data_IF_919895466617
#
_entry.id   IF_919895466617
#
_cell.length_a   1.000
_cell.length_b   1.000
_cell.length_c   1.000
_cell.angle_alpha   90.00
_cell.angle_beta   90.00
_cell.angle_gamma   90.00
#
_symmetry.space_group_name_H-M   'P 1'
#
loop_
_entity.id
_entity.type
_entity.pdbx_description
1 polymer ?
#
# COMPACT_ATOMS: atom_id res chain seq x y z
N UNK A 1 -4.57 3.18 -54.36
CA UNK A 1 -4.15 1.68 -54.34
C UNK A 1 -3.02 1.02 -54.11
N UNK A 2 -2.59 1.08 -52.53
CA UNK A 2 -1.23 0.23 -52.06
C UNK A 2 -1.01 -0.03 -50.53
N UNK A 3 -1.00 -1.72 -50.89
CA UNK A 3 -1.48 -2.14 -49.48
C UNK A 3 0.00 -2.27 -48.42
N UNK A 4 0.08 -1.37 -47.62
CA UNK A 4 0.76 -1.75 -46.17
C UNK A 4 0.96 -2.81 -46.01
N UNK A 5 2.10 -3.75 -46.33
CA UNK A 5 2.48 -5.23 -46.14
C UNK A 5 3.80 -4.97 -44.64
N UNK A 6 2.83 -5.40 -43.59
CA UNK A 6 3.19 -5.75 -42.18
C UNK A 6 4.24 -7.13 -42.46
N UNK A 7 5.42 -6.58 -42.58
CA UNK A 7 6.36 -8.57 -42.59
C UNK A 7 6.25 -8.82 -40.90
N UNK A 8 6.11 -9.95 -40.42
CA UNK A 8 5.95 -11.25 -40.10
C UNK A 8 7.74 -11.34 -39.93
N UNK A 9 8.27 -11.15 -38.83
CA UNK A 9 9.67 -12.01 -38.15
C UNK A 9 9.28 -11.99 -36.26
N UNK A 10 9.31 -13.49 -36.28
CA UNK A 10 8.77 -13.54 -35.41
C UNK A 10 10.85 -13.55 -34.02
N UNK A 11 9.87 -13.96 -33.17
CA UNK A 11 10.28 -13.85 -31.69
C UNK A 11 11.69 -13.65 -31.18
N UNK A 12 12.40 -12.74 -30.02
CA UNK A 12 13.15 -12.83 -29.26
C UNK A 12 12.79 -12.86 -28.17
N UNK A 13 12.90 -14.24 -27.98
CA UNK A 13 13.35 -14.99 -26.67
C UNK A 13 14.34 -14.04 -25.52
N UNK A 14 13.57 -14.31 -24.19
CA UNK A 14 14.69 -13.32 -22.55
C UNK A 14 14.57 -15.07 -22.21
N UNK A 15 16.00 -15.22 -21.44
CA UNK A 15 16.48 -15.91 -20.91
C UNK A 15 15.44 -16.19 -20.00
N UNK A 16 15.30 -17.95 -19.53
CA UNK A 16 14.60 -18.95 -18.38
C UNK A 16 15.61 -18.43 -17.38
N UNK A 17 15.26 -18.16 -16.30
CA UNK A 17 15.92 -18.66 -15.07
C UNK A 17 14.90 -18.97 -14.46
N UNK A 18 15.03 -20.26 -13.60
CA UNK A 18 14.33 -21.09 -12.95
C UNK A 18 13.25 -21.00 -11.85
N UNK A 19 11.69 -21.21 -11.90
CA UNK A 19 10.87 -21.43 -10.87
C UNK A 19 11.42 -23.15 -10.55
N UNK A 20 11.75 -23.33 -9.62
CA UNK A 20 12.09 -24.48 -8.63
C UNK A 20 11.25 -24.93 -7.53
N UNK A 21 9.48 -25.07 -8.09
CA UNK A 21 8.74 -25.00 -7.36
C UNK A 21 8.66 -27.28 -6.84
N UNK A 22 9.37 -27.06 -5.89
CA UNK A 22 8.68 -28.55 -5.17
C UNK A 22 10.14 -29.32 -4.42
N UNK A 23 9.62 -28.85 -3.30
CA UNK A 23 9.46 -30.16 -2.38
C UNK A 23 9.27 -30.43 -0.75
N UNK A 24 8.02 -30.87 -0.28
CA UNK A 24 7.43 -30.81 0.80
C UNK A 24 7.96 -32.12 1.32
N UNK A 25 9.01 -31.98 2.81
CA UNK A 25 8.67 -33.19 3.55
C UNK A 25 10.32 -33.55 3.30
N UNK A 26 10.77 -33.81 4.56
CA UNK A 26 11.20 -34.27 5.68
C UNK A 26 11.53 -33.97 7.07
N UNK A 27 11.39 -34.73 8.46
CA UNK A 27 11.48 -34.56 9.41
C UNK A 27 13.10 -35.14 9.55
N UNK A 28 13.87 -34.04 10.00
CA UNK A 28 15.24 -34.77 10.88
C UNK A 28 15.83 -33.51 12.04
N UNK A 29 14.90 -34.50 13.30
CA UNK A 29 15.77 -35.00 13.92
C UNK A 29 16.84 -33.53 15.00
N UNK A 30 15.73 -33.81 16.32
CA UNK A 30 17.15 -33.06 17.45
C UNK A 30 16.49 -34.25 18.37
N UNK A 31 17.56 -35.07 19.37
CA UNK A 31 17.11 -35.99 19.85
C UNK A 31 16.75 -35.80 21.11
N UNK A 32 15.64 -36.42 22.25
CA UNK A 32 15.27 -36.58 23.42
C UNK A 32 16.53 -37.50 23.97
N UNK A 33 16.88 -37.21 25.17
CA UNK A 33 17.23 -37.83 26.06
C UNK A 33 15.78 -38.10 26.94
N UNK A 34 15.76 -39.61 27.04
CA UNK A 34 14.97 -40.69 27.13
C UNK A 34 14.95 -41.48 29.21
N UNK A 35 14.24 -40.83 29.88
CA UNK A 35 13.58 -41.79 30.67
C UNK A 35 14.28 -42.44 31.45
N UNK A 36 13.38 -43.08 32.48
CA UNK A 36 13.55 -44.11 34.15
C UNK A 36 13.05 -43.25 34.84
N UNK A 37 12.56 -43.10 36.30
CA UNK A 37 11.37 -44.73 36.67
C UNK A 37 10.02 -43.75 37.46
N UNK A 38 9.42 -44.64 37.40
CA UNK A 38 8.83 -45.49 38.02
C UNK A 38 7.64 -45.05 39.54
N UNK A 39 6.35 -45.24 38.90
CA UNK A 39 4.78 -45.05 40.00
C UNK A 39 5.38 -46.03 41.50
N UNK A 40 4.95 -44.92 42.29
CA UNK A 40 3.56 -45.48 43.22
C UNK A 40 2.81 -44.67 44.04
N UNK A 41 1.54 -45.54 43.96
CA UNK A 41 0.89 -45.97 44.88
C UNK A 41 0.13 -44.67 46.06
N UNK A 42 -1.36 -44.76 45.99
CA UNK A 42 -2.03 -44.35 46.97
C UNK A 42 -2.26 -43.47 48.44
N UNK A 43 -2.85 -42.82 47.82
CA UNK A 43 -4.00 -42.77 49.58
C UNK A 43 -3.59 -43.10 50.78
N UNK A 44 -4.44 -41.94 51.80
CA UNK A 44 -4.63 -41.96 52.85
C UNK A 44 -4.50 -40.80 53.60
N UNK A 45 -5.28 -40.05 54.82
CA UNK A 45 -6.50 -40.29 55.75
C UNK A 45 -7.13 -39.00 55.88
N UNK A 46 -8.55 -39.25 56.17
CA UNK A 46 -9.86 -38.11 56.95
C UNK A 46 -9.20 -37.36 57.89
N UNK A 47 -9.36 -36.70 58.75
CA UNK A 47 -10.21 -35.39 59.40
C UNK A 47 -9.08 -34.91 59.50
N UNK A 48 -9.92 -33.10 59.85
CA UNK A 48 -10.86 -33.15 60.44
C UNK A 48 -11.41 -31.38 60.01
N UNK A 49 -12.71 -31.10 59.86
CA UNK A 49 -12.68 -29.65 60.15
C UNK A 49 -12.94 -29.31 61.86
N UNK A 50 -12.71 -28.30 61.96
CA UNK A 50 -13.69 -27.74 63.15
C UNK A 50 -13.99 -26.03 62.44
N UNK A 51 -14.96 -25.91 62.58
CA UNK A 51 -15.83 -24.47 62.24
C UNK A 51 -15.28 -23.40 63.39
N UNK A 52 -14.40 -22.47 63.06
CA UNK A 52 -14.73 -21.41 64.21
C UNK A 52 -14.83 -20.01 63.45
N UNK A 53 -15.87 -19.72 63.56
CA UNK A 53 -16.26 -18.33 62.71
C UNK A 53 -15.55 -16.43 63.46
N UNK A 54 -14.85 -16.18 62.62
CA UNK A 54 -14.70 -14.86 62.64
C UNK A 54 -13.35 -14.29 62.01
N UNK A 55 -13.06 -14.26 61.01
CA UNK A 55 -12.02 -12.96 60.99
C UNK A 55 -12.25 -12.41 59.30
N UNK A 56 -13.14 -11.66 59.33
CA UNK A 56 -12.95 -10.83 57.39
C UNK A 56 -11.76 -10.15 57.30
N UNK A 57 -11.30 -10.11 56.14
CA UNK A 57 -10.86 -8.79 55.62
C UNK A 57 -9.48 -8.78 55.62
N UNK A 58 -8.94 -9.40 54.52
CA UNK A 58 -7.95 -8.61 53.80
C UNK A 58 -7.62 -9.64 52.77
N UNK A 59 -7.69 -10.84 52.42
CA UNK A 59 -7.38 -11.88 51.04
C UNK A 59 -8.88 -11.36 50.56
N UNK A 60 -9.84 -11.82 50.65
CA UNK A 60 -10.88 -11.80 50.09
C UNK A 60 -11.21 -10.55 49.68
N UNK A 61 -11.00 -9.60 50.50
CA UNK A 61 -10.78 -8.14 49.72
C UNK A 61 -10.03 -7.77 48.85
N UNK A 62 -8.69 -7.72 48.53
CA UNK A 62 -7.90 -8.17 47.54
C UNK A 62 -8.03 -8.90 45.89
N UNK A 63 -8.56 -10.17 46.78
CA UNK A 63 -9.35 -10.73 45.58
C UNK A 63 -10.23 -9.85 44.39
N UNK A 64 -11.40 -9.67 45.29
CA UNK A 64 -12.85 -9.07 45.25
C UNK A 64 -12.72 -7.54 44.10
N UNK A 65 -11.50 -6.91 45.00
CA UNK A 65 -10.79 -5.87 44.35
C UNK A 65 -10.26 -6.39 43.05
N UNK A 66 -9.60 -7.36 42.40
CA UNK A 66 -8.56 -7.79 41.84
C UNK A 66 -9.61 -8.02 40.67
N UNK A 67 -10.53 -9.16 41.09
CA UNK A 67 -11.53 -9.65 40.44
C UNK A 67 -12.80 -8.30 39.63
N UNK A 68 -12.90 -7.15 40.24
CA UNK A 68 -13.47 -6.28 39.98
C UNK A 68 -13.14 -5.27 38.74
N UNK A 69 -11.46 -5.39 39.18
CA UNK A 69 -10.42 -4.51 38.10
C UNK A 69 -11.23 -5.33 36.86
N UNK A 70 -10.48 -6.56 36.64
CA UNK A 70 -10.64 -7.75 35.99
C UNK A 70 -11.70 -7.26 34.75
N UNK A 71 -13.21 -7.48 35.69
CA UNK A 71 -14.44 -6.66 34.91
C UNK A 71 -14.37 -5.90 34.00
N UNK A 72 -14.00 -4.86 34.85
CA UNK A 72 -14.32 -3.36 34.14
C UNK A 72 -12.93 -3.52 32.92
N UNK A 73 -12.08 -3.69 32.97
CA UNK A 73 -11.02 -3.94 32.15
C UNK A 73 -11.60 -5.01 30.72
N UNK A 74 -12.46 -5.97 30.58
CA UNK A 74 -13.17 -6.86 29.95
C UNK A 74 -14.42 -6.18 28.87
N UNK A 75 -14.92 -5.02 30.34
CA UNK A 75 -16.28 -4.54 29.49
C UNK A 75 -15.87 -3.15 29.13
N UNK A 76 -14.22 -2.86 29.31
CA UNK A 76 -13.84 -1.67 28.42
C UNK A 76 -13.63 -2.36 27.26
N UNK A 77 -12.92 -3.39 26.84
CA UNK A 77 -11.90 -4.19 26.28
C UNK A 77 -13.59 -4.61 25.11
N UNK A 78 -14.99 -4.89 25.65
CA UNK A 78 -15.59 -5.17 24.83
C UNK A 78 -17.03 -4.03 24.29
N UNK A 79 -16.06 -2.76 24.56
CA UNK A 79 -16.68 -1.58 24.21
C UNK A 79 -16.08 -1.48 23.42
N UNK A 80 -14.48 -1.18 23.17
CA UNK A 80 -13.49 -0.73 22.43
C UNK A 80 -13.75 -2.22 21.03
N UNK A 81 -13.75 -3.22 20.96
CA UNK A 81 -14.06 -4.06 20.09
C UNK A 81 -15.32 -3.72 19.36
N UNK A 82 -16.48 -3.68 20.13
CA UNK A 82 -17.86 -2.86 19.57
C UNK A 82 -17.85 -1.96 18.53
N UNK A 83 -16.80 -0.74 18.94
CA UNK A 83 -17.04 0.70 18.33
C UNK A 83 -15.83 0.52 17.23
N UNK A 84 -14.86 -0.62 17.17
CA UNK A 84 -13.96 -1.37 16.61
C UNK A 84 -14.55 -1.53 14.83
N UNK A 85 -15.78 -2.45 15.23
CA UNK A 85 -16.46 -3.24 14.25
C UNK A 85 -17.56 -2.20 13.46
N UNK A 86 -18.17 -1.16 14.24
CA UNK A 86 -18.66 -0.17 13.80
C UNK A 86 -17.83 0.46 12.37
N UNK A 87 -16.57 1.13 13.05
CA UNK A 87 -15.94 1.65 12.21
C UNK A 87 -15.41 0.95 10.84
N UNK A 88 -15.66 -0.63 10.48
CA UNK A 88 -15.26 -1.57 9.51
C UNK A 88 -15.71 -1.19 8.48
N UNK A 89 -14.91 -0.88 7.57
CA UNK A 89 -16.14 -0.83 5.75
C UNK A 89 -16.88 -2.13 5.66
N UNK A 90 -18.05 -2.22 4.60
CA UNK A 90 -19.16 -2.96 4.69
C UNK A 90 -18.34 -4.08 4.36
N UNK A 91 -17.43 -4.26 3.62
CA UNK A 91 -17.30 -5.64 2.89
C UNK A 91 -16.24 -6.26 4.56
N UNK A 92 -15.99 -5.91 5.65
CA UNK A 92 -15.03 -6.89 6.04
C UNK A 92 -15.94 -6.72 8.03
N UNK A 93 -17.21 -6.04 7.31
CA UNK A 93 -18.28 -5.94 8.97
C UNK A 93 -18.14 -7.38 8.49
N UNK A 94 -17.84 -8.01 9.87
CA UNK A 94 -18.74 -9.80 10.57
C UNK A 94 -20.03 -9.36 11.04
N UNK A 95 -20.99 -9.75 10.16
CA UNK A 95 -22.69 -9.75 10.75
C UNK A 95 -22.58 -10.74 12.05
N UNK A 96 -22.39 -10.43 12.77
CA UNK A 96 -22.28 -11.38 13.68
C UNK A 96 -23.23 -10.58 14.91
N UNK A 97 -23.96 -10.69 15.80
CA UNK A 97 -24.95 -10.75 17.43
C UNK A 97 -23.92 -9.64 18.05
N UNK A 98 -22.59 -10.23 17.97
CA UNK A 98 -21.35 -9.52 19.05
C UNK A 98 -20.37 -9.33 18.44
N UNK A 99 -19.61 -8.35 18.60
CA UNK A 99 -18.23 -8.09 18.48
C UNK A 99 -17.32 -9.05 18.83
N UNK A 100 -16.58 -9.47 18.15
CA UNK A 100 -15.41 -11.06 18.52
C UNK A 100 -14.31 -10.21 18.04
N UNK A 101 -13.11 -11.04 18.56
CA UNK A 101 -11.83 -10.76 18.12
C UNK A 101 -11.35 -11.01 16.44
N UNK A 102 -12.30 -11.57 15.78
CA UNK A 102 -12.43 -11.52 14.70
C UNK A 102 -12.52 -10.25 13.95
N UNK A 103 -12.94 -9.22 14.71
CA UNK A 103 -13.46 -7.70 14.01
C UNK A 103 -11.96 -6.85 14.25
N UNK A 104 -10.96 -7.64 15.11
CA UNK A 104 -9.75 -6.97 15.35
C UNK A 104 -8.88 -7.79 13.85
N UNK A 105 -9.07 -8.72 13.65
CA UNK A 105 -8.41 -9.32 12.47
C UNK A 105 -8.83 -8.02 11.13
N UNK A 106 -10.32 -8.10 10.83
CA UNK A 106 -10.45 -7.28 10.29
C UNK A 106 -9.74 -6.04 10.53
N UNK A 107 -9.84 -5.42 10.94
CA UNK A 107 -9.47 -3.90 11.15
C UNK A 107 -7.65 -3.82 10.58
N UNK A 108 -7.17 -5.12 11.07
CA UNK A 108 -5.92 -4.80 10.64
C UNK A 108 -5.73 -5.24 9.02
N UNK A 109 -6.37 -6.31 8.95
CA UNK A 109 -6.27 -6.11 6.89
C UNK A 109 -7.41 -4.78 6.39
N UNK A 110 -7.99 -3.57 7.14
CA UNK A 110 -8.10 -2.33 6.70
C UNK A 110 -7.51 -1.70 6.60
N UNK A 111 -6.63 -1.89 7.75
CA UNK A 111 -4.93 -0.64 7.98
C UNK A 111 -4.34 -1.11 6.44
N UNK A 112 -4.00 -2.73 6.91
CA UNK A 112 -3.32 -2.87 5.58
C UNK A 112 -3.45 -2.17 3.77
N UNK A 113 -5.01 -2.61 3.66
CA UNK A 113 -5.44 -2.30 2.64
C UNK A 113 -5.29 -0.56 2.33
N UNK A 114 -5.48 0.43 3.57
CA UNK A 114 -5.40 1.72 3.04
C UNK A 114 -3.90 2.36 3.24
N UNK A 115 -3.06 1.44 4.06
CA UNK A 115 -1.62 1.95 3.88
C UNK A 115 -1.06 1.63 2.29
N UNK A 116 -1.67 0.74 1.95
CA UNK A 116 -1.11 0.07 0.45
C UNK A 116 -1.84 1.16 -0.87
N UNK A 117 -3.22 1.62 -0.25
CA UNK A 117 -4.01 2.50 -1.04
C UNK A 117 -3.23 4.15 -0.85
N UNK A 118 -2.67 4.57 0.16
CA UNK A 118 -2.05 5.20 0.68
C UNK A 118 -0.77 5.40 -0.50
N UNK A 119 0.30 3.97 -0.36
CA UNK A 119 1.44 4.40 -1.00
C UNK A 119 1.26 3.98 -2.57
N UNK A 120 0.32 3.94 -3.49
CA UNK A 120 -0.13 3.65 -4.42
C UNK A 120 -0.84 5.20 -4.77
N UNK A 121 -1.88 6.06 -4.19
CA UNK A 121 -1.86 7.34 -4.15
C UNK A 121 -0.47 8.06 -4.21
N UNK A 122 0.26 8.30 -3.40
CA UNK A 122 1.60 8.62 -3.38
C UNK A 122 3.01 8.53 -4.51
N UNK A 123 2.69 6.96 -5.65
CA UNK A 123 3.12 6.84 -6.19
C UNK A 123 2.33 6.92 -7.56
N UNK A 124 1.43 7.52 -7.47
CA UNK A 124 0.72 8.29 -9.03
C UNK A 124 0.82 9.62 -8.42
N UNK A 125 0.73 10.06 -6.89
CA UNK A 125 1.23 11.69 -7.74
C UNK A 125 2.17 11.99 -7.71
N UNK A 126 3.49 11.52 -7.39
CA UNK A 126 5.09 11.55 -8.33
C UNK A 126 5.01 11.50 -9.50
N UNK A 127 4.36 10.20 -9.86
CA UNK A 127 4.42 10.36 -11.50
C UNK A 127 3.56 11.45 -12.17
N UNK A 128 2.54 11.66 -11.46
CA UNK A 128 1.80 13.25 -12.43
C UNK A 128 2.35 14.44 -12.63
N UNK A 129 3.24 14.53 -10.76
CA UNK A 129 3.88 15.58 -11.16
C UNK A 129 5.58 15.27 -12.19
N UNK A 130 5.60 14.41 -11.90
CA UNK A 130 7.22 14.76 -13.22
C UNK A 130 6.61 14.74 -14.33
N UNK A 131 5.18 14.03 -14.80
CA UNK A 131 4.35 14.31 -16.21
C UNK A 131 4.30 15.57 -16.59
N UNK A 132 3.87 16.29 -15.62
CA UNK A 132 3.44 18.18 -15.67
C UNK A 132 4.53 18.56 -15.43
N UNK A 133 5.59 18.10 -15.03
CA UNK A 133 6.76 19.27 -14.99
C UNK A 133 7.47 19.01 -16.73
N UNK A 134 7.41 17.90 -17.32
CA UNK A 134 7.82 17.50 -18.73
C UNK A 134 7.18 18.12 -19.65
N UNK A 135 5.34 17.81 -19.01
CA UNK A 135 4.78 19.01 -20.43
C UNK A 135 5.27 20.38 -20.30
N UNK A 136 5.35 20.73 -18.81
CA UNK A 136 5.91 22.52 -18.82
C UNK A 136 7.03 22.91 -19.70
N UNK A 137 8.10 21.57 -19.19
CA UNK A 137 9.41 22.21 -19.99
C UNK A 137 8.66 22.15 -21.86
N UNK A 138 8.46 21.40 -22.40
CA UNK A 138 8.13 21.06 -23.80
C UNK A 138 7.21 22.08 -24.43
N UNK A 139 6.05 22.59 -23.79
CA UNK A 139 5.29 24.00 -23.76
C UNK A 139 6.34 24.95 -24.07
N UNK A 140 7.09 25.53 -22.96
CA UNK A 140 8.35 26.22 -22.85
C UNK A 140 8.93 26.01 -24.42
N UNK A 141 9.90 24.72 -24.70
CA UNK A 141 10.50 24.86 -25.95
C UNK A 141 9.47 25.33 -27.60
N UNK A 142 8.05 24.62 -27.09
CA UNK A 142 7.28 24.93 -28.23
C UNK A 142 7.36 26.66 -28.28
N UNK A 143 7.43 27.22 -26.82
CA UNK A 143 7.09 29.03 -27.05
C UNK A 143 7.94 29.63 -27.52
N UNK A 144 9.47 29.20 -27.12
CA UNK A 144 10.36 29.64 -27.91
C UNK A 144 10.82 29.59 -29.53
N UNK A 145 10.53 28.08 -29.70
CA UNK A 145 10.43 28.05 -31.03
C UNK A 145 9.86 28.82 -32.34
N UNK A 146 8.82 28.97 -31.68
CA UNK A 146 7.63 29.80 -31.91
C UNK A 146 7.82 31.34 -32.03
N UNK A 147 8.57 31.56 -30.99
CA UNK A 147 9.04 33.17 -31.27
C UNK A 147 9.97 33.20 -32.23
N UNK A 148 11.02 32.29 -32.42
CA UNK A 148 12.44 32.61 -32.84
C UNK A 148 12.03 32.08 -34.70
N UNK A 149 11.20 31.52 -34.84
CA UNK A 149 10.30 31.30 -36.44
C UNK A 149 9.70 32.53 -36.42
N UNK A 150 8.53 33.52 -35.39
CA UNK A 150 8.25 34.69 -35.75
C UNK A 150 9.29 35.61 -36.19
N UNK A 151 9.95 36.43 -35.40
CA UNK A 151 11.25 36.79 -35.77
C UNK A 151 12.45 36.35 -37.23
N UNK A 152 12.02 35.60 -37.58
CA UNK A 152 12.76 34.91 -38.72
C UNK A 152 12.27 35.20 -40.05
N UNK A 153 10.62 34.83 -39.63
CA UNK A 153 9.75 35.29 -40.63
C UNK A 153 9.78 37.22 -40.94
N UNK A 154 9.58 37.57 -39.79
CA UNK A 154 9.89 39.03 -40.20
C UNK A 154 11.23 39.48 -40.38
N UNK A 155 12.28 39.00 -39.96
CA UNK A 155 13.49 39.20 -41.15
C UNK A 155 13.22 38.84 -42.48
N UNK A 156 13.11 38.18 -42.97
CA UNK A 156 12.89 37.29 -44.26
C UNK A 156 11.63 38.27 -44.64
N UNK A 157 10.46 38.37 -44.43
CA UNK A 157 9.67 40.06 -44.70
C UNK A 157 10.49 41.00 -44.96
N UNK A 158 11.32 41.47 -44.08
CA UNK A 158 11.97 42.88 -44.53
C UNK A 158 12.99 43.13 -45.79
N UNK A 159 13.24 41.73 -45.93
CA UNK A 159 14.51 41.37 -46.84
C UNK A 159 14.07 41.37 -47.86
N UNK A 160 12.73 40.49 -48.21
CA UNK A 160 11.98 40.41 -49.26
C UNK A 160 11.26 41.66 -49.52
N UNK A 161 10.97 42.98 -49.05
CA UNK A 161 10.60 44.38 -48.92
C UNK A 161 11.77 44.63 -49.74
N UNK A 162 13.05 44.98 -48.92
CA UNK A 162 14.23 45.40 -49.57
C UNK A 162 14.36 45.32 -51.29
N UNK A 163 14.41 43.70 -51.22
CA UNK A 163 14.25 43.44 -52.93
C UNK A 163 13.71 43.35 -53.96
N UNK A 164 12.48 43.82 -53.11
CA UNK A 164 10.88 44.36 -54.33
C UNK A 164 11.70 45.62 -54.42
N UNK A 165 11.91 46.50 -53.44
CA UNK A 165 12.46 48.15 -53.99
C UNK A 165 13.51 48.13 -54.75
N UNK A 166 14.77 47.53 -54.38
CA UNK A 166 15.92 47.21 -55.36
C UNK A 166 15.41 46.77 -56.76
N UNK A 167 13.96 45.89 -56.75
CA UNK A 167 14.01 45.47 -58.46
C UNK A 167 13.55 46.60 -59.00
N UNK A 168 12.37 47.28 -58.42
CA UNK A 168 11.57 48.54 -58.44
C UNK A 168 12.65 49.63 -59.63
N UNK A 169 13.70 49.61 -58.72
CA UNK A 169 14.60 51.05 -59.06
C UNK A 169 15.29 50.56 -60.35
N UNK A 170 15.77 49.15 -60.12
CA UNK A 170 16.47 48.66 -61.46
C UNK A 170 15.56 48.81 -62.39
N UNK A 171 14.12 48.48 -62.70
CA UNK A 171 13.32 48.30 -63.57
C UNK A 171 13.07 50.04 -64.34
N UNK A 172 12.71 50.86 -63.70
CA UNK A 172 13.22 52.46 -63.60
C UNK A 172 14.28 52.80 -64.64
N UNK A 173 15.41 52.35 -64.11
CA UNK A 173 16.62 52.53 -64.97
C UNK A 173 16.50 51.81 -66.06
N UNK A 174 16.25 50.55 -66.30
CA UNK A 174 15.96 50.37 -67.49
C UNK A 174 15.40 51.00 -68.69
N UNK A 175 14.33 52.13 -68.13
CA UNK A 175 13.32 52.66 -69.08
C UNK A 175 13.87 53.61 -69.49
N UNK A 176 14.75 54.64 -69.03
CA UNK A 176 15.42 55.78 -69.54
C UNK A 176 16.61 55.17 -70.07
#
# INVERSE_FOLDING_TARGET
MGRWRLGMTAPTQPPSQHFAIGELKRKDRAPSPTEMTSAAEALTSKRAKPAATGAGTSEGVHKSDRAEKAKKHRDKLSRDVAELATRLPQHLQLFEDKPTVANIRQAIIHIDELENEAAQLRAAHVQATRQNIAYQHELQALRNEKRTNAQDLARLNNRIGELELELQAWQQYRQV
#
